data_IF_862288237409
#
_entry.id   IF_862288237409
#
_cell.length_a   1.000
_cell.length_b   1.000
_cell.length_c   1.000
_cell.angle_alpha   90.00
_cell.angle_beta   90.00
_cell.angle_gamma   90.00
#
_symmetry.space_group_name_H-M   'P 1'
#
loop_
_entity.id
_entity.type
_entity.pdbx_description
1 polymer ?
#
# COMPACT_ATOMS: atom_id res chain seq x y z
N UNK A 1 47.73 -10.88 -67.28
CA UNK A 1 48.29 -11.92 -66.26
C UNK A 1 48.65 -10.89 -64.96
N UNK A 2 47.95 -10.68 -63.96
CA UNK A 2 46.08 -11.06 -63.13
C UNK A 2 45.95 -10.38 -61.70
N UNK A 3 44.69 -9.43 -62.42
CA UNK A 3 44.55 -8.62 -61.15
C UNK A 3 43.97 -9.49 -59.64
N UNK A 4 44.57 -9.46 -58.69
CA UNK A 4 43.42 -9.96 -57.48
C UNK A 4 42.69 -8.60 -56.93
N UNK A 5 41.28 -9.26 -56.51
CA UNK A 5 40.31 -8.05 -55.90
C UNK A 5 40.42 -8.66 -54.30
N UNK A 6 41.00 -7.54 -53.79
CA UNK A 6 40.70 -7.40 -52.08
C UNK A 6 39.39 -7.79 -51.87
N UNK A 7 38.83 -8.53 -51.50
CA UNK A 7 37.26 -8.83 -50.90
C UNK A 7 37.40 -8.18 -49.12
N UNK A 8 36.82 -6.87 -49.43
CA UNK A 8 36.41 -6.45 -48.32
C UNK A 8 35.46 -7.08 -47.84
N UNK A 9 35.20 -7.42 -46.68
CA UNK A 9 34.15 -7.95 -45.86
C UNK A 9 33.70 -7.04 -45.01
N UNK A 10 32.48 -6.54 -45.48
CA UNK A 10 31.97 -5.71 -45.11
C UNK A 10 31.03 -7.17 -43.96
N UNK A 11 31.13 -6.96 -42.40
CA UNK A 11 30.35 -7.38 -41.23
C UNK A 11 29.57 -6.33 -40.83
N UNK A 12 28.21 -7.01 -41.52
CA UNK A 12 27.10 -5.53 -40.76
C UNK A 12 26.40 -6.19 -39.51
N UNK A 13 27.58 -6.10 -38.91
CA UNK A 13 26.85 -5.64 -37.26
C UNK A 13 24.77 -5.35 -37.15
N UNK A 14 24.45 -6.17 -36.66
CA UNK A 14 23.23 -5.74 -36.65
C UNK A 14 22.66 -5.54 -35.25
N UNK A 15 22.80 -3.86 -34.85
CA UNK A 15 22.62 -3.15 -33.73
C UNK A 15 21.16 -4.04 -33.53
N UNK A 16 21.04 -4.57 -32.46
CA UNK A 16 19.65 -4.38 -31.87
C UNK A 16 19.14 -3.14 -31.02
N UNK A 17 18.48 -2.46 -31.43
CA UNK A 17 17.53 -1.42 -30.55
C UNK A 17 17.14 -1.73 -29.08
N UNK A 18 18.17 -1.35 -28.15
CA UNK A 18 18.27 -1.27 -26.69
C UNK A 18 17.39 -0.14 -26.14
N UNK A 19 16.70 -0.19 -26.58
CA UNK A 19 15.48 0.67 -26.30
C UNK A 19 14.18 0.62 -26.13
N UNK A 20 13.76 -0.45 -25.58
CA UNK A 20 12.30 -0.41 -25.54
C UNK A 20 11.77 0.40 -24.88
N UNK A 21 11.16 1.23 -25.29
CA UNK A 21 10.46 2.41 -24.88
C UNK A 21 9.40 1.81 -23.93
N UNK A 22 9.08 2.45 -22.80
CA UNK A 22 7.64 1.85 -22.09
C UNK A 22 6.25 2.71 -22.66
N UNK A 23 5.88 1.59 -23.16
CA UNK A 23 4.40 2.04 -23.80
C UNK A 23 3.79 1.85 -23.01
N UNK A 24 2.40 2.84 -22.64
CA UNK A 24 1.28 2.76 -22.16
C UNK A 24 0.47 2.25 -22.21
N UNK A 25 -0.25 1.25 -21.27
CA UNK A 25 -0.40 -0.44 -22.08
C UNK A 25 0.39 -1.26 -21.44
N UNK A 26 1.63 -1.47 -21.69
CA UNK A 26 2.53 -2.48 -20.92
C UNK A 26 2.46 -3.08 -19.99
N UNK A 27 2.23 -4.52 -20.27
CA UNK A 27 1.68 -5.67 -19.80
C UNK A 27 3.27 -6.19 -18.94
N UNK A 28 3.10 -6.14 -17.47
CA UNK A 28 3.88 -6.78 -16.83
C UNK A 28 3.68 -7.71 -15.70
N UNK A 29 3.67 -9.20 -15.83
CA UNK A 29 3.90 -10.18 -14.84
C UNK A 29 4.27 -10.06 -13.59
N UNK A 30 3.20 -9.88 -13.21
CA UNK A 30 3.81 -10.17 -11.37
C UNK A 30 3.82 -11.25 -10.98
N UNK A 31 5.16 -10.99 -9.38
CA UNK A 31 5.38 -12.33 -8.79
C UNK A 31 4.02 -13.21 -8.39
N UNK A 32 2.76 -12.91 -8.03
CA UNK A 32 1.02 -13.04 -7.41
C UNK A 32 0.67 -13.72 -9.20
N UNK A 33 1.52 -13.90 -10.00
CA UNK A 33 0.58 -13.96 -11.33
C UNK A 33 -0.11 -13.02 -11.75
N UNK A 34 -0.42 -11.81 -10.61
CA UNK A 34 -1.09 -10.68 -11.64
C UNK A 34 -0.38 -10.16 -12.93
N UNK A 35 -1.52 -9.24 -13.66
CA UNK A 35 -0.84 -8.38 -14.52
C UNK A 35 -0.88 -6.94 -14.24
N UNK A 36 -0.29 -6.33 -14.22
CA UNK A 36 -0.49 -4.75 -14.09
C UNK A 36 0.40 -4.49 -15.75
N UNK A 37 -0.86 -3.67 -15.85
CA UNK A 37 -0.36 -2.55 -17.39
C UNK A 37 0.46 -1.29 -16.71
N UNK A 38 1.44 -0.52 -17.42
CA UNK A 38 2.11 0.69 -17.04
C UNK A 38 1.26 1.90 -17.44
N UNK A 39 0.58 2.60 -17.22
CA UNK A 39 0.10 3.93 -17.69
C UNK A 39 0.93 5.05 -17.61
N UNK A 40 1.92 5.76 -16.99
CA UNK A 40 2.59 6.77 -17.01
C UNK A 40 3.44 6.96 -15.93
N UNK A 41 4.52 7.82 -15.78
CA UNK A 41 5.62 7.99 -14.95
C UNK A 41 5.40 9.09 -14.70
N UNK A 42 5.38 10.10 -13.38
CA UNK A 42 5.12 11.67 -13.26
C UNK A 42 6.34 11.50 -12.12
N UNK A 43 6.88 13.03 -12.46
CA UNK A 43 8.05 13.43 -11.59
C UNK A 43 6.91 14.48 -10.77
N UNK A 44 6.49 14.07 -9.18
CA UNK A 44 6.44 15.32 -8.32
C UNK A 44 7.50 16.63 -7.69
N UNK A 45 7.20 17.31 -7.72
CA UNK A 45 8.12 18.61 -7.44
C UNK A 45 7.84 18.88 -5.96
N UNK A 46 7.41 18.15 -4.76
CA UNK A 46 6.87 18.73 -3.67
C UNK A 46 7.94 17.49 -3.10
N UNK A 47 8.52 18.54 -1.70
CA UNK A 47 9.49 17.67 -0.73
C UNK A 47 11.10 17.85 -1.06
N UNK A 48 11.30 17.34 -0.01
CA UNK A 48 12.86 17.03 -0.15
C UNK A 48 13.73 16.26 -1.10
N UNK A 49 13.34 15.89 -2.32
CA UNK A 49 14.02 15.85 -3.12
C UNK A 49 12.86 15.23 -4.29
N UNK A 50 13.81 14.55 -5.95
CA UNK A 50 12.72 14.28 -6.57
C UNK A 50 11.86 12.78 -6.21
N UNK A 51 10.73 13.10 -6.43
CA UNK A 51 9.96 12.27 -6.50
C UNK A 51 9.36 11.48 -7.29
N UNK A 52 9.46 10.25 -7.97
CA UNK A 52 8.71 10.14 -8.80
C UNK A 52 7.38 9.28 -8.50
N UNK A 53 6.11 9.41 -9.15
CA UNK A 53 5.20 8.57 -9.01
C UNK A 53 4.90 7.49 -10.19
N UNK A 54 4.54 6.08 -9.92
CA UNK A 54 4.37 5.21 -11.40
C UNK A 54 3.16 4.78 -11.00
N UNK A 55 2.44 5.07 -12.44
CA UNK A 55 1.09 4.50 -12.36
C UNK A 55 0.78 3.01 -12.67
N UNK A 56 0.30 2.07 -12.59
CA UNK A 56 0.23 0.99 -12.69
C UNK A 56 -1.64 0.42 -12.80
N UNK A 57 -2.30 -0.10 -13.59
CA UNK A 57 -3.63 -0.48 -13.38
C UNK A 57 -3.59 -2.33 -13.61
N UNK A 58 -3.78 -2.69 -12.58
CA UNK A 58 -4.23 -4.15 -12.15
C UNK A 58 -5.80 -4.24 -11.67
N UNK A 59 -6.58 -5.17 -12.84
CA UNK A 59 -7.91 -5.25 -13.48
C UNK A 59 -8.49 -6.01 -11.88
N UNK A 60 -7.63 -6.78 -11.26
CA UNK A 60 -8.69 -7.41 -10.04
C UNK A 60 -7.68 -7.00 -8.91
N UNK A 61 -7.30 -5.88 -8.71
CA UNK A 61 -6.63 -5.52 -7.73
C UNK A 61 -7.42 -5.74 -6.11
N UNK A 62 -8.71 -5.29 -6.35
CA UNK A 62 -10.36 -6.22 -5.29
C UNK A 62 -10.15 -7.17 -5.19
N UNK A 63 -9.46 -7.98 -5.55
CA UNK A 63 -9.31 -9.28 -5.13
C UNK A 63 -7.90 -9.90 -4.23
N UNK A 64 -7.05 -8.72 -4.38
CA UNK A 64 -5.78 -8.89 -3.78
C UNK A 64 -5.49 -8.41 -2.50
N UNK A 65 -6.33 -7.12 -2.64
CA UNK A 65 -5.25 -6.37 -1.43
C UNK A 65 -6.92 -7.14 -0.48
N UNK A 66 -6.37 -7.21 0.80
CA UNK A 66 -7.55 -8.23 1.87
C UNK A 66 -8.35 -6.57 2.32
N UNK A 67 -9.84 -7.36 2.33
CA UNK A 67 -10.94 -6.49 2.74
C UNK A 67 -10.62 -5.94 3.95
N UNK A 68 -10.31 -4.56 4.02
CA UNK A 68 -10.36 -4.13 5.55
C UNK A 68 -12.32 -3.72 5.98
N UNK A 69 -12.82 -4.99 6.67
CA UNK A 69 -14.28 -4.98 6.98
C UNK A 69 -14.13 -3.71 7.44
N UNK A 70 -15.15 -3.07 6.73
CA UNK A 70 -15.74 -1.64 7.37
C UNK A 70 -15.84 -0.24 6.33
N UNK A 71 -17.21 -0.04 6.62
CA UNK A 71 -17.29 1.31 5.32
C UNK A 71 -16.73 1.91 5.74
N UNK A 72 -16.23 3.23 4.39
CA UNK A 72 -15.56 4.33 4.74
C UNK A 72 -16.40 5.40 4.95
N UNK A 73 -17.54 5.12 5.17
CA UNK A 73 -19.02 5.94 5.59
C UNK A 73 -19.80 5.50 7.32
N UNK A 74 -19.27 6.33 8.04
CA UNK A 74 -19.13 6.34 9.43
C UNK A 74 -19.61 7.48 9.31
N UNK A 75 -20.15 7.81 8.18
CA UNK A 75 -20.86 9.50 8.49
C UNK A 75 -22.36 9.59 9.35
N UNK A 76 -22.98 9.01 9.26
CA UNK A 76 -24.14 8.29 10.29
C UNK A 76 -24.15 8.74 11.65
N UNK A 77 -23.15 8.71 12.41
CA UNK A 77 -22.81 8.65 13.98
C UNK A 77 -22.78 10.50 13.92
N UNK A 78 -22.57 11.36 13.10
CA UNK A 78 -22.85 12.77 12.98
C UNK A 78 -24.06 13.78 13.52
N UNK A 79 -25.04 12.78 13.18
CA UNK A 79 -26.29 13.32 13.41
C UNK A 79 -27.05 13.59 15.14
N UNK A 80 -26.13 13.29 15.78
CA UNK A 80 -26.25 13.22 17.07
C UNK A 80 -25.22 13.38 17.71
N UNK A 81 -24.55 14.66 17.63
CA UNK A 81 -24.06 14.91 18.44
C UNK A 81 -24.56 16.30 19.16
N UNK A 82 -24.73 16.45 20.90
CA UNK A 82 -25.47 16.74 21.14
C UNK A 82 -25.40 18.40 20.88
N UNK A 83 -25.66 19.74 20.25
CA UNK A 83 -25.13 20.86 20.46
C UNK A 83 -24.60 21.77 21.64
N UNK A 84 -24.84 21.27 22.71
CA UNK A 84 -24.72 21.58 24.16
C UNK A 84 -23.64 21.08 24.71
N UNK A 85 -22.07 21.55 24.30
CA UNK A 85 -21.09 21.65 25.04
C UNK A 85 -21.31 22.53 25.78
N UNK A 86 -21.00 22.44 27.22
CA UNK A 86 -21.25 23.75 28.15
C UNK A 86 -19.79 24.08 28.57
N UNK A 87 -19.75 25.47 27.87
CA UNK A 87 -18.36 25.76 28.01
C UNK A 87 -18.07 26.08 29.68
N UNK A 88 -16.70 25.73 29.70
CA UNK A 88 -15.88 24.81 30.54
C UNK A 88 -15.12 26.39 31.14
N UNK A 89 -16.40 26.91 31.79
CA UNK A 89 -16.20 27.76 33.03
C UNK A 89 -15.10 27.01 34.38
N UNK A 90 -14.26 27.93 34.97
CA UNK A 90 -13.22 27.16 36.05
C UNK A 90 -14.24 27.04 37.22
N UNK A 91 -13.08 26.23 37.65
CA UNK A 91 -13.47 25.38 39.07
C UNK A 91 -13.89 26.14 40.29
N UNK A 92 -15.12 25.63 41.00
CA UNK A 92 -15.41 25.38 42.14
C UNK A 92 -15.79 24.49 42.99
N UNK A 93 -15.02 23.98 43.82
CA UNK A 93 -14.67 22.76 44.46
C UNK A 93 -16.21 22.86 45.41
N UNK A 94 -16.87 21.90 45.18
CA UNK A 94 -17.82 21.12 46.17
C UNK A 94 -17.41 19.88 46.29
N UNK A 95 -16.83 19.37 47.35
CA UNK A 95 -16.30 18.01 47.44
C UNK A 95 -17.80 17.55 48.19
N UNK A 96 -18.91 16.96 46.84
CA UNK A 96 -19.37 16.07 47.86
C UNK A 96 -19.19 14.67 47.20
N UNK A 97 -18.31 13.97 47.94
CA UNK A 97 -17.73 12.69 48.19
C UNK A 97 -19.32 11.90 47.56
N UNK A 98 -19.06 11.50 46.32
CA UNK A 98 -20.17 10.28 45.85
C UNK A 98 -20.23 9.11 46.90
N UNK A 99 -20.50 8.73 47.62
CA UNK A 99 -20.64 7.99 48.73
C UNK A 99 -20.96 6.60 47.54
N UNK A 100 -19.95 5.83 46.95
CA UNK A 100 -20.11 3.86 46.80
C UNK A 100 -20.59 3.48 47.85
N UNK A 101 -21.87 3.30 47.06
CA UNK A 101 -22.66 2.14 49.11
C UNK A 101 -21.93 0.80 48.90
N UNK A 102 -21.73 0.31 49.91
CA UNK A 102 -20.88 -0.74 50.17
C UNK A 102 -20.90 -2.03 49.29
N UNK A 103 -20.00 -2.44 48.44
CA UNK A 103 -19.99 -3.47 48.67
C UNK A 103 -19.86 -4.56 49.85
N UNK A 104 -20.79 -5.37 50.26
CA UNK A 104 -20.93 -6.65 51.19
C UNK A 104 -19.67 -7.33 50.94
N UNK A 105 -18.81 -7.72 51.76
CA UNK A 105 -17.83 -8.30 51.52
C UNK A 105 -18.28 -9.35 52.70
N UNK A 106 -18.70 -10.59 51.50
CA UNK A 106 -19.09 -11.77 51.72
C UNK A 106 -20.26 -11.86 50.65
N UNK A 107 -20.07 -11.89 49.00
CA UNK A 107 -20.78 -12.97 48.61
C UNK A 107 -19.72 -14.17 47.55
N UNK A 108 -19.75 -15.35 47.69
CA UNK A 108 -19.17 -16.50 47.44
C UNK A 108 -18.72 -16.77 46.01
N UNK A 109 -17.55 -16.67 45.28
CA UNK A 109 -17.12 -16.96 44.40
C UNK A 109 -18.59 -17.80 43.23
N UNK A 110 -18.25 -16.39 42.47
CA UNK A 110 -19.69 -16.98 41.55
C UNK A 110 -19.04 -17.99 40.29
N UNK A 111 -18.41 -19.00 40.66
CA UNK A 111 -17.56 -20.47 39.70
C UNK A 111 -18.18 -20.46 38.33
N UNK A 112 -19.40 -19.97 38.13
CA UNK A 112 -20.49 -20.26 37.00
C UNK A 112 -20.55 -18.91 36.11
N UNK A 113 -19.43 -17.64 36.53
CA UNK A 113 -18.42 -16.50 35.34
C UNK A 113 -17.67 -16.98 34.68
N UNK A 114 -16.20 -18.12 36.14
CA UNK A 114 -15.43 -18.73 34.99
C UNK A 114 -15.54 -20.00 34.22
N UNK A 115 -16.29 -20.80 34.53
CA UNK A 115 -17.19 -22.00 34.03
C UNK A 115 -17.62 -21.56 32.30
N UNK A 116 -18.44 -20.25 32.63
CA UNK A 116 -19.30 -20.07 31.34
C UNK A 116 -18.21 -19.35 30.64
N UNK A 117 -16.99 -18.60 31.07
CA UNK A 117 -15.79 -18.38 29.97
C UNK A 117 -15.06 -19.25 29.54
N UNK A 118 -14.58 -20.26 30.25
CA UNK A 118 -13.84 -21.51 30.20
C UNK A 118 -15.07 -22.50 28.86
N UNK A 119 -15.82 -22.63 29.04
CA UNK A 119 -16.86 -23.09 28.55
C UNK A 119 -17.36 -22.35 27.22
N UNK A 120 -16.94 -21.29 26.69
CA UNK A 120 -16.75 -20.43 25.88
C UNK A 120 -15.10 -20.78 24.70
N UNK A 121 -14.54 -21.28 25.80
CA UNK A 121 -12.69 -21.54 24.95
C UNK A 121 -12.96 -23.05 24.31
N UNK A 122 -13.62 -23.77 24.53
CA UNK A 122 -13.59 -25.28 23.99
C UNK A 122 -14.06 -25.21 22.92
N UNK A 123 -14.27 -24.35 21.83
CA UNK A 123 -14.20 -24.16 20.36
C UNK A 123 -12.88 -24.81 19.79
N UNK A 124 -13.31 -25.39 18.84
CA UNK A 124 -11.41 -25.76 18.41
C UNK A 124 -10.74 -24.68 17.34
N UNK A 125 -9.83 -24.21 17.97
CA UNK A 125 -9.12 -22.76 17.75
C UNK A 125 -9.17 -23.42 16.08
N UNK A 126 -9.25 -22.59 15.26
CA UNK A 126 -9.62 -22.76 13.95
C UNK A 126 -7.79 -22.97 13.67
N UNK A 127 -7.31 -24.00 12.73
CA UNK A 127 -5.89 -24.38 12.17
C UNK A 127 -5.37 -22.60 12.09
N UNK A 128 -4.22 -22.68 13.01
CA UNK A 128 -3.71 -21.47 12.00
C UNK A 128 -3.33 -21.31 10.57
N UNK A 129 -3.87 -20.02 10.37
CA UNK A 129 -3.74 -20.50 8.72
C UNK A 129 -2.81 -20.40 7.69
N UNK A 130 -2.56 -21.54 7.40
CA UNK A 130 -1.27 -21.67 6.35
C UNK A 130 -0.35 -19.99 6.30
N UNK A 131 0.99 -20.14 6.67
CA UNK A 131 1.74 -18.95 6.22
C UNK A 131 1.50 -18.13 4.69
N UNK A 132 0.99 -19.13 3.77
CA UNK A 132 1.22 -18.70 2.49
C UNK A 132 -0.89 -17.64 2.23
N UNK A 133 -1.58 -17.90 3.71
CA UNK A 133 -2.79 -16.74 3.75
C UNK A 133 -2.39 -15.71 4.67
N UNK A 134 -1.21 -15.98 5.02
CA UNK A 134 -0.74 -14.78 6.35
C UNK A 134 0.07 -13.57 5.35
N UNK A 135 0.89 -13.72 3.96
CA UNK A 135 1.73 -13.22 3.19
C UNK A 135 0.29 -12.77 2.45
N UNK A 136 0.47 -11.35 2.52
CA UNK A 136 -0.95 -10.42 1.52
C UNK A 136 0.03 -10.36 0.00
N UNK A 137 -0.52 -11.41 -1.12
CA UNK A 137 -0.22 -11.49 -2.56
C UNK A 137 0.56 -9.85 -2.84
N UNK A 138 -0.47 -9.22 -2.57
CA UNK A 138 -0.33 -7.41 -3.21
C UNK A 138 1.21 -6.79 -2.66
N UNK A 139 1.44 -7.41 -1.69
CA UNK A 139 2.42 -7.23 -0.91
C UNK A 139 3.84 -7.22 -1.52
N UNK A 140 4.03 -8.75 -1.95
CA UNK A 140 5.19 -9.08 -3.28
C UNK A 140 5.30 -8.57 -4.26
N UNK A 141 3.83 -8.29 -5.09
CA UNK A 141 3.96 -7.52 -6.22
C UNK A 141 4.16 -6.15 -5.94
N UNK A 142 4.32 -5.13 -5.19
CA UNK A 142 4.51 -4.18 -4.68
C UNK A 142 5.78 -3.63 -4.19
N UNK A 143 6.43 -4.50 -3.93
CA UNK A 143 8.16 -4.70 -3.97
C UNK A 143 8.55 -5.12 -4.69
N UNK A 144 8.08 -6.23 -5.33
CA UNK A 144 9.05 -6.35 -6.84
C UNK A 144 8.59 -5.20 -7.95
N UNK A 145 7.46 -4.73 -8.14
CA UNK A 145 7.42 -3.01 -8.79
C UNK A 145 8.20 -2.53 -8.58
N UNK A 146 8.80 -1.72 -7.19
CA UNK A 146 9.31 -0.84 -6.90
C UNK A 146 11.02 -1.59 -7.46
N UNK A 147 11.19 -2.57 -6.75
CA UNK A 147 13.03 -2.99 -6.82
C UNK A 147 13.41 -3.16 -8.35
N UNK A 148 12.13 -3.93 -9.18
CA UNK A 148 12.70 -4.40 -10.62
C UNK A 148 12.41 -3.90 -11.73
N UNK A 149 11.12 -2.83 -11.48
CA UNK A 149 10.39 -2.16 -12.58
C UNK A 149 10.77 -0.77 -12.15
N UNK A 150 10.32 0.04 -11.12
CA UNK A 150 10.32 1.39 -10.93
C UNK A 150 11.68 2.32 -10.56
N UNK A 151 12.38 1.62 -9.80
CA UNK A 151 13.67 2.23 -9.41
C UNK A 151 14.92 1.93 -10.52
N UNK A 152 15.15 1.23 -11.05
CA UNK A 152 15.96 1.09 -12.58
C UNK A 152 15.40 2.11 -13.37
N UNK A 153 14.11 2.26 -13.71
CA UNK A 153 13.85 3.49 -14.33
C UNK A 153 13.81 5.09 -13.88
N UNK A 154 13.55 5.31 -12.35
CA UNK A 154 13.91 6.49 -11.38
C UNK A 154 15.13 6.50 -11.51
N UNK A 155 16.39 6.11 -11.61
CA UNK A 155 17.66 6.07 -11.46
C UNK A 155 18.44 6.04 -12.77
N UNK A 156 17.54 6.56 -13.70
CA UNK A 156 18.27 6.87 -15.57
C UNK A 156 17.73 8.50 -15.41
N UNK A 157 17.91 9.09 -14.51
CA UNK A 157 17.36 10.52 -13.97
C UNK A 157 18.18 11.15 -12.98
N UNK A 158 18.93 12.35 -13.35
CA UNK A 158 19.73 13.40 -12.37
C UNK A 158 18.61 14.60 -12.31
N UNK A 159 18.98 15.17 -10.64
CA UNK A 159 19.20 14.70 -9.24
C UNK A 159 18.59 13.28 -8.89
N UNK A 160 19.87 12.51 -8.40
CA UNK A 160 19.30 11.23 -8.05
C UNK A 160 17.54 10.99 -7.49
N UNK A 161 16.86 10.20 -7.33
CA UNK A 161 15.33 10.28 -6.85
C UNK A 161 15.47 10.07 -5.48
N UNK A 162 14.84 10.59 -4.28
CA UNK A 162 14.56 10.35 -3.53
C UNK A 162 13.57 9.75 -3.01
N UNK A 163 12.65 9.59 -3.71
CA UNK A 163 10.93 9.11 -3.11
C UNK A 163 10.82 8.40 -4.31
N UNK A 164 10.07 7.14 -4.49
CA UNK A 164 9.25 6.48 -5.51
C UNK A 164 7.73 5.95 -4.85
N UNK A 165 6.54 6.24 -5.64
CA UNK A 165 5.40 6.50 -4.95
C UNK A 165 4.76 4.93 -6.34
N UNK A 166 4.77 4.17 -5.70
CA UNK A 166 3.31 3.72 -6.49
C UNK A 166 2.02 3.49 -6.17
N UNK A 167 1.09 3.79 -7.47
CA UNK A 167 0.31 4.31 -7.38
C UNK A 167 -0.58 3.27 -8.44
N UNK A 168 -0.97 2.73 -8.00
CA UNK A 168 -1.98 1.37 -8.78
C UNK A 168 -3.47 1.09 -8.18
N UNK A 169 -4.24 0.93 -9.63
CA UNK A 169 -5.51 1.11 -9.57
C UNK A 169 -5.90 0.13 -10.23
N UNK A 170 -7.41 0.11 -10.23
CA UNK A 170 -7.96 -1.14 -10.55
C UNK A 170 -8.27 -0.76 -12.46
N UNK A 171 -8.42 0.61 -12.09
CA UNK A 171 -8.63 0.93 -13.62
C UNK A 171 -7.67 2.30 -13.98
N UNK A 172 -8.07 2.86 -15.04
CA UNK A 172 -7.67 3.98 -15.64
C UNK A 172 -7.99 5.10 -15.59
N UNK A 173 -7.49 6.13 -14.41
CA UNK A 173 -7.99 7.31 -14.12
C UNK A 173 -7.00 8.68 -14.81
N UNK A 174 -8.15 9.82 -15.35
CA UNK A 174 -7.03 10.82 -15.16
C UNK A 174 -6.37 10.97 -13.80
N UNK A 175 -5.39 12.32 -14.28
CA UNK A 175 -4.78 12.84 -13.01
C UNK A 175 -5.23 13.78 -12.44
N UNK A 176 -5.97 13.69 -11.39
CA UNK A 176 -6.06 14.64 -10.21
C UNK A 176 -8.10 14.36 -10.43
N UNK A 177 -8.37 13.59 -11.00
CA UNK A 177 -9.75 13.30 -11.02
C UNK A 177 -10.09 12.84 -9.79
N UNK A 178 -11.36 12.41 -9.19
CA UNK A 178 -11.93 11.77 -8.23
C UNK A 178 -12.84 10.79 -8.62
N UNK A 179 -12.85 9.64 -8.55
CA UNK A 179 -13.92 8.29 -8.48
C UNK A 179 -13.98 7.35 -7.81
N UNK A 180 -15.17 7.84 -7.14
CA UNK A 180 -15.63 6.95 -5.81
C UNK A 180 -15.38 5.61 -5.96
N UNK A 181 -15.70 5.23 -7.21
CA UNK A 181 -16.10 3.66 -7.74
C UNK A 181 -14.70 2.91 -7.93
N UNK A 182 -13.32 3.29 -8.20
CA UNK A 182 -11.81 3.28 -8.27
C UNK A 182 -11.16 3.32 -7.02
N UNK A 183 -10.86 1.76 -6.84
CA UNK A 183 -9.93 0.96 -6.24
C UNK A 183 -8.69 1.45 -6.44
N UNK A 184 -7.89 2.33 -5.53
CA UNK A 184 -6.58 2.33 -5.72
C UNK A 184 -6.21 2.53 -4.36
N UNK A 185 -4.51 1.73 -4.59
CA UNK A 185 -3.14 1.76 -3.30
C UNK A 185 -2.27 2.72 -3.68
N UNK A 186 -2.13 3.10 -2.52
CA UNK A 186 -0.72 4.35 -2.87
C UNK A 186 0.21 3.68 -1.91
N UNK A 187 1.96 3.13 -2.28
CA UNK A 187 2.46 2.98 -1.29
C UNK A 187 4.17 3.41 -1.93
N UNK A 188 4.36 3.93 -0.87
CA UNK A 188 5.98 4.55 -0.90
C UNK A 188 7.09 4.32 -0.52
N UNK A 189 7.96 4.59 -1.15
CA UNK A 189 9.44 4.16 -1.13
C UNK A 189 10.82 5.22 -0.79
N UNK A 190 11.23 5.17 0.10
CA UNK A 190 12.52 5.88 0.21
C UNK A 190 13.45 5.25 -0.65
N UNK A 191 14.22 6.26 -1.30
CA UNK A 191 15.54 5.39 -2.01
C UNK A 191 16.85 6.28 -1.18
N UNK A 192 17.13 5.29 -0.19
CA UNK A 192 18.54 6.28 0.37
C UNK A 192 19.68 6.46 -0.88
N UNK A 193 20.77 7.39 -0.68
CA UNK A 193 21.64 7.75 -1.53
C UNK A 193 22.74 7.33 -1.83
N UNK A 194 22.84 5.82 -1.18
CA UNK A 194 24.50 4.96 -0.80
C UNK A 194 23.93 4.11 -1.66
N UNK A 195 22.91 3.31 -1.88
CA UNK A 195 22.23 2.22 -2.43
C UNK A 195 21.14 2.17 -3.17
N UNK A 196 21.26 1.36 -4.48
CA UNK A 196 19.91 1.06 -5.02
C UNK A 196 18.99 -0.14 -4.52
N UNK A 197 17.83 0.35 -3.59
CA UNK A 197 17.04 -0.54 -2.58
C UNK A 197 15.90 0.47 -2.78
N UNK A 198 14.75 0.06 -2.26
CA UNK A 198 13.62 0.45 -2.41
C UNK A 198 13.06 0.43 -0.67
N UNK A 199 13.42 1.23 0.25
CA UNK A 199 12.77 0.95 1.31
C UNK A 199 11.73 1.65 1.84
N UNK A 200 10.55 0.50 2.33
CA UNK A 200 8.70 1.18 2.15
C UNK A 200 9.28 2.14 3.74
N UNK A 201 8.29 3.02 3.17
CA UNK A 201 8.14 4.49 4.12
C UNK A 201 7.04 4.49 4.40
N UNK A 202 6.47 4.93 5.47
CA UNK A 202 4.68 5.11 5.95
C UNK A 202 4.91 7.01 4.77
N UNK A 203 3.44 6.95 4.97
CA UNK A 203 3.14 7.74 4.15
C UNK A 203 2.37 9.07 4.81
#
# INVERSE_FOLDING_TARGET
MSRFPILCALSLAAALPANAEDVKGMAITLPSGATALWQETRQDAQGDGPTYRFRFIIADLAQRVPATTGPATETEDLEDMPEDMPESGDPQADATSVQIDGAPEDAAEDDETEAQADAMLDDPALPAAPDALMQDPIHADVVWLCQNWALPRALQDQPRVRQIVLSIADRELPFGAYDPDALQLFEAFAVPADRDICEWAPW
#
